data_IF_059476495266
#
_entry.id   IF_059476495266
#
_cell.length_a   1.000
_cell.length_b   1.000
_cell.length_c   1.000
_cell.angle_alpha   90.00
_cell.angle_beta   90.00
_cell.angle_gamma   90.00
#
_symmetry.space_group_name_H-M   'P 1'
#
loop_
_entity.id
_entity.type
_entity.pdbx_description
1 polymer ?
#
# COMPACT_ATOMS: atom_id res chain seq x y z
N UNK A 1 11.79 -4.82 -1.25
CA UNK A 1 10.86 -5.84 -1.43
C UNK A 1 9.82 -5.92 -0.33
N UNK A 2 9.00 -6.30 -0.56
CA UNK A 2 7.65 -6.76 0.37
C UNK A 2 7.38 -8.09 1.41
N UNK A 3 7.90 -7.44 2.46
CA UNK A 3 7.62 -8.90 3.72
C UNK A 3 6.10 -8.97 3.68
N UNK A 4 5.47 -9.85 3.00
CA UNK A 4 4.06 -10.55 3.09
C UNK A 4 3.88 -10.68 4.71
N UNK A 5 4.37 -11.32 5.48
CA UNK A 5 3.91 -12.32 6.47
C UNK A 5 4.56 -11.12 7.55
N UNK A 6 5.16 -10.15 7.61
CA UNK A 6 5.30 -8.94 8.07
C UNK A 6 4.14 -7.74 8.23
N UNK A 7 3.55 -7.31 6.93
CA UNK A 7 2.71 -6.74 6.06
C UNK A 7 1.69 -6.90 6.82
N UNK A 8 1.01 -8.44 7.02
CA UNK A 8 0.04 -9.00 6.91
C UNK A 8 -0.11 -8.78 8.48
N UNK A 9 0.68 -9.10 9.50
CA UNK A 9 0.67 -9.05 10.86
C UNK A 9 0.30 -7.32 11.01
N UNK A 10 0.86 -6.49 10.25
CA UNK A 10 0.77 -4.99 10.50
C UNK A 10 -0.74 -4.39 10.30
N UNK A 11 -0.95 -5.27 9.34
CA UNK A 11 -2.91 -5.07 8.79
C UNK A 11 -3.73 -5.19 9.81
N UNK A 12 -3.11 -6.79 10.10
CA UNK A 12 -4.32 -7.17 10.73
C UNK A 12 -4.52 -6.16 12.48
N UNK A 13 -3.00 -5.73 13.04
CA UNK A 13 -3.31 -4.53 13.88
C UNK A 13 -3.83 -3.18 13.69
N UNK A 14 -4.11 -3.15 12.29
CA UNK A 14 -4.78 -1.95 12.31
C UNK A 14 -6.33 -1.58 12.63
N UNK A 15 -7.29 -0.63 13.26
CA UNK A 15 -8.12 0.02 13.31
C UNK A 15 -9.01 -0.10 11.93
N UNK A 16 -10.15 -0.23 11.68
CA UNK A 16 -10.49 -0.17 10.62
C UNK A 16 -10.54 0.86 9.56
N UNK A 17 -10.42 2.24 10.70
CA UNK A 17 -10.10 3.75 9.43
C UNK A 17 -8.64 3.64 8.81
N UNK A 18 -7.55 3.17 10.00
CA UNK A 18 -6.42 3.05 9.12
C UNK A 18 -6.36 1.61 7.90
N UNK A 19 -6.91 0.73 8.51
CA UNK A 19 -6.95 0.21 7.26
C UNK A 19 -7.82 0.26 5.64
N UNK A 20 -8.60 0.97 6.21
CA UNK A 20 -9.58 1.90 4.95
C UNK A 20 -8.53 2.55 4.28
N UNK A 21 -7.88 3.33 5.02
CA UNK A 21 -7.10 4.16 4.24
C UNK A 21 -6.25 3.78 3.98
N UNK A 22 -5.14 2.72 4.20
CA UNK A 22 -4.62 1.67 2.81
C UNK A 22 -5.46 1.30 1.84
N UNK A 23 -6.13 0.53 1.90
CA UNK A 23 -7.04 0.01 0.75
C UNK A 23 -7.54 1.17 0.02
N UNK A 24 -8.04 2.64 0.07
CA UNK A 24 -8.02 3.62 -0.78
C UNK A 24 -7.11 4.27 -1.59
N UNK A 25 -5.54 4.02 -0.83
CA UNK A 25 -4.68 4.58 -1.33
C UNK A 25 -3.62 3.40 -2.24
N UNK A 26 -4.00 2.15 -1.66
CA UNK A 26 -3.78 1.24 -2.73
C UNK A 26 -5.05 1.34 -4.13
N UNK A 27 -6.20 1.95 -4.14
CA UNK A 27 -6.95 1.71 -5.47
C UNK A 27 -6.26 2.77 -5.96
N UNK A 28 -6.06 4.04 -5.28
CA UNK A 28 -5.49 5.09 -6.30
C UNK A 28 -4.76 4.98 -7.28
N UNK A 29 -3.55 4.09 -6.54
CA UNK A 29 -2.35 4.24 -7.15
C UNK A 29 -3.25 2.82 -8.00
N UNK A 30 -3.74 1.93 -8.37
CA UNK A 30 -3.94 0.53 -9.18
C UNK A 30 -4.59 2.05 -10.28
N UNK A 31 -5.58 2.59 -9.48
CA UNK A 31 -6.16 3.22 -11.22
C UNK A 31 -5.84 4.40 -11.55
N UNK A 32 -4.44 5.04 -11.02
CA UNK A 32 -3.17 5.70 -11.75
C UNK A 32 -2.23 5.07 -12.61
N UNK A 33 -2.37 3.88 -12.71
CA UNK A 33 -1.45 3.05 -13.38
C UNK A 33 -2.32 2.53 -14.29
N UNK A 34 -3.74 2.47 -14.31
CA UNK A 34 -4.29 1.77 -15.46
C UNK A 34 -4.60 2.57 -15.90
N UNK A 35 -5.13 3.85 -15.87
CA UNK A 35 -5.23 5.09 -16.99
C UNK A 35 -4.55 5.69 -17.67
N UNK A 36 -3.23 5.05 -17.93
CA UNK A 36 -2.00 4.90 -18.68
C UNK A 36 -1.95 6.60 -19.39
N UNK A 37 -1.87 7.47 -18.48
CA UNK A 37 -1.40 9.35 -18.91
C UNK A 37 0.19 9.09 -18.94
N UNK A 38 0.81 7.70 -19.50
CA UNK A 38 2.81 8.02 -19.58
C UNK A 38 3.33 8.23 -18.69
N UNK A 39 2.96 9.20 -17.75
CA UNK A 39 3.71 9.31 -16.59
C UNK A 39 3.93 8.51 -15.20
N UNK A 40 2.97 7.47 -15.19
CA UNK A 40 2.84 6.92 -13.70
C UNK A 40 3.11 5.26 -14.50
N UNK A 41 4.03 4.51 -14.44
CA UNK A 41 4.33 3.69 -15.01
C UNK A 41 4.31 1.86 -13.72
N UNK A 42 4.19 1.00 -13.98
CA UNK A 42 3.58 -0.07 -14.03
C UNK A 42 5.20 -0.69 -12.54
N UNK A 43 6.17 -0.11 -12.99
CA UNK A 43 7.19 -0.11 -11.76
C UNK A 43 7.43 1.21 -10.66
N UNK A 44 7.01 1.89 -11.28
CA UNK A 44 6.71 3.13 -10.43
C UNK A 44 5.16 2.82 -9.74
N UNK A 45 4.06 1.89 -9.95
CA UNK A 45 2.86 1.75 -9.03
C UNK A 45 3.40 0.69 -7.89
N UNK A 46 3.96 -0.12 -8.50
CA UNK A 46 4.67 -1.41 -7.47
C UNK A 46 5.57 -0.82 -6.35
N UNK A 47 6.50 0.30 -6.57
CA UNK A 47 7.84 1.19 -5.48
C UNK A 47 6.76 1.79 -4.46
N UNK A 48 5.95 2.45 -5.31
CA UNK A 48 4.90 3.02 -4.19
C UNK A 48 4.31 2.03 -3.62
N UNK A 49 3.38 1.10 -3.93
CA UNK A 49 2.72 0.37 -3.42
C UNK A 49 3.57 -0.65 -1.83
N UNK A 50 4.72 -1.00 -2.53
CA UNK A 50 6.14 -0.91 -1.67
C UNK A 50 6.17 -0.37 -0.41
N UNK A 51 6.62 0.87 -0.71
CA UNK A 51 6.65 2.10 0.02
C UNK A 51 5.49 2.46 0.86
N UNK A 52 4.37 2.33 0.37
CA UNK A 52 3.09 2.50 1.36
C UNK A 52 3.16 1.42 2.08
N UNK A 53 3.05 -0.10 2.03
CA UNK A 53 3.24 -0.86 2.93
C UNK A 53 4.01 -0.96 3.80
N UNK A 54 5.40 -0.35 3.46
CA UNK A 54 6.19 -0.70 4.21
C UNK A 54 5.92 0.71 5.70
N UNK A 55 5.09 1.48 5.31
CA UNK A 55 5.44 2.29 5.92
C UNK A 55 4.20 2.13 7.20
N UNK A 56 3.56 1.43 6.99
CA UNK A 56 2.49 0.69 8.27
C UNK A 56 3.55 0.46 9.43
N UNK A 57 3.31 1.19 10.63
CA UNK A 57 3.58 1.46 11.63
C UNK A 57 3.75 -0.22 12.03
N UNK A 58 4.51 -0.74 13.47
CA UNK A 58 4.77 -1.69 13.61
C UNK A 58 3.67 -2.04 14.58
N UNK A 59 2.57 -2.40 15.29
CA UNK A 59 1.99 -3.18 16.10
C UNK A 59 2.31 -2.91 17.72
N UNK A 60 1.77 -1.94 18.23
CA UNK A 60 1.73 -1.74 19.69
C UNK A 60 1.50 -2.85 20.62
N UNK A 61 2.84 -3.45 20.80
CA UNK A 61 2.73 -4.73 21.73
C UNK A 61 1.86 -4.21 22.73
#
# INVERSE_FOLDING_TARGET
MLDLEKTREKIIALNESDAKSILMLTAANLQMVSNENGGFTSDNCVDTLIKLFNSIPEPKR
#
